data_IF_555784430304
#
_entry.id   IF_555784430304
#
_cell.length_a   1.000
_cell.length_b   1.000
_cell.length_c   1.000
_cell.angle_alpha   90.00
_cell.angle_beta   90.00
_cell.angle_gamma   90.00
#
_symmetry.space_group_name_H-M   'P 1'
#
loop_
_entity.id
_entity.type
_entity.pdbx_description
1 polymer ?
#
# COMPACT_ATOMS: atom_id res chain seq x y z
N UNK A 1 0.84 -17.45 -32.94
CA UNK A 1 0.51 -16.24 -32.03
C UNK A 1 1.32 -16.59 -30.41
N UNK A 2 2.39 -16.15 -30.24
CA UNK A 2 3.23 -15.84 -29.23
C UNK A 2 2.65 -14.58 -28.39
N UNK A 3 1.43 -14.97 -27.47
CA UNK A 3 0.81 -13.95 -26.54
C UNK A 3 2.44 -13.49 -25.46
N UNK A 4 2.95 -12.20 -26.14
CA UNK A 4 3.00 -11.20 -24.95
C UNK A 4 1.99 -10.39 -23.77
N UNK A 5 1.38 -11.52 -22.82
CA UNK A 5 1.50 -11.45 -21.67
C UNK A 5 2.13 -10.61 -21.40
N UNK A 6 3.04 -9.26 -21.29
CA UNK A 6 3.76 -8.17 -20.72
C UNK A 6 3.55 -8.74 -18.91
N UNK A 7 4.99 -9.29 -18.35
CA UNK A 7 4.76 -8.68 -17.20
C UNK A 7 4.32 -7.35 -17.21
N UNK A 8 3.60 -7.02 -16.52
CA UNK A 8 2.70 -5.52 -16.28
C UNK A 8 3.42 -5.47 -14.56
N UNK A 9 4.64 -4.84 -14.70
CA UNK A 9 5.44 -4.39 -13.58
C UNK A 9 4.23 -3.10 -13.21
N UNK A 10 3.56 -3.77 -12.00
CA UNK A 10 2.87 -2.97 -11.05
C UNK A 10 3.98 -2.54 -10.18
N UNK A 11 3.74 -0.94 -10.01
CA UNK A 11 4.21 -0.02 -8.77
C UNK A 11 4.20 -0.50 -7.71
N UNK A 12 5.22 -1.03 -6.77
CA UNK A 12 4.88 -1.21 -5.39
C UNK A 12 5.40 -0.44 -4.45
N UNK A 13 5.03 -0.25 -3.13
CA UNK A 13 6.06 0.65 -2.33
C UNK A 13 6.19 -0.56 -1.14
N UNK A 14 7.21 -0.89 -0.80
CA UNK A 14 7.28 -1.76 0.60
C UNK A 14 7.49 -0.85 1.30
N UNK A 15 6.64 -1.28 2.69
CA UNK A 15 7.04 -0.26 4.21
C UNK A 15 7.94 -1.58 5.19
N UNK A 16 8.70 -1.21 5.75
CA UNK A 16 9.47 -1.93 6.83
C UNK A 16 9.55 -1.18 7.90
N UNK A 17 9.52 -2.29 8.83
CA UNK A 17 10.18 -1.52 10.54
C UNK A 17 9.16 -1.46 11.47
N UNK A 18 9.53 -2.30 12.84
CA UNK A 18 8.75 -2.40 14.31
C UNK A 18 7.89 -1.17 14.16
N UNK A 19 8.10 0.17 13.66
CA UNK A 19 7.27 1.34 14.16
C UNK A 19 5.66 1.39 13.32
N UNK A 20 5.53 0.15 12.13
CA UNK A 20 4.64 0.02 11.38
C UNK A 20 3.61 -0.56 12.63
N UNK A 21 3.78 -1.38 13.16
CA UNK A 21 3.09 -2.33 14.01
C UNK A 21 2.43 -1.88 14.78
N UNK A 22 3.96 -0.82 15.63
CA UNK A 22 3.46 0.27 16.56
C UNK A 22 2.38 1.57 16.71
N UNK A 23 2.44 1.56 15.24
CA UNK A 23 1.61 2.21 14.79
C UNK A 23 0.32 1.88 14.25
N UNK A 24 -0.58 0.36 14.49
CA UNK A 24 -1.48 -0.13 14.56
C UNK A 24 -1.30 -0.70 12.97
N UNK A 25 -0.30 -0.68 12.39
CA UNK A 25 -0.43 -2.03 11.02
C UNK A 25 -0.34 -3.06 10.78
N UNK A 26 -1.04 -3.99 10.57
CA UNK A 26 -0.88 -5.13 11.09
C UNK A 26 -0.77 -6.00 9.22
N UNK A 27 -0.09 -6.92 9.08
CA UNK A 27 -0.58 -7.83 8.01
C UNK A 27 -2.24 -8.20 7.49
N UNK A 28 -1.99 -8.14 6.28
CA UNK A 28 -3.81 -8.13 5.64
C UNK A 28 -4.88 -7.03 6.75
N UNK A 29 -4.37 -6.26 7.15
CA UNK A 29 -5.43 -5.10 7.33
C UNK A 29 -5.07 -3.92 6.20
N UNK A 30 -6.49 -3.62 5.79
CA UNK A 30 -7.13 -2.85 4.77
C UNK A 30 -6.63 -1.17 5.30
N UNK A 31 -5.88 -0.51 3.99
CA UNK A 31 -5.02 0.89 4.83
C UNK A 31 -6.05 1.77 3.34
N UNK A 32 -6.31 2.54 3.38
CA UNK A 32 -6.72 4.07 2.48
C UNK A 32 -5.92 4.55 2.23
N UNK A 33 -5.28 4.96 0.92
CA UNK A 33 -4.28 5.57 0.51
C UNK A 33 -4.96 6.69 -0.30
N UNK A 34 -4.24 7.90 0.43
CA UNK A 34 -5.43 9.00 -0.58
C UNK A 34 -3.50 9.99 -0.74
N UNK A 35 -3.75 10.87 -1.69
CA UNK A 35 -2.50 11.84 -2.56
C UNK A 35 -3.31 12.94 -2.00
N UNK A 36 -2.38 14.05 -1.40
CA UNK A 36 -2.34 15.10 -1.15
C UNK A 36 -1.41 15.93 -1.41
N UNK A 37 -1.14 17.27 -1.77
CA UNK A 37 0.16 17.88 -2.26
C UNK A 37 1.55 17.01 -2.55
N UNK A 38 1.05 16.77 -3.65
CA UNK A 38 2.20 15.31 -3.95
C UNK A 38 3.07 14.53 -2.74
N UNK A 39 1.97 14.08 -2.13
CA UNK A 39 2.07 13.12 -0.78
C UNK A 39 1.22 12.33 -0.73
N UNK A 40 1.90 11.58 -0.47
CA UNK A 40 1.06 9.95 -0.40
C UNK A 40 0.57 10.03 1.30
N UNK A 41 -0.61 9.42 1.61
CA UNK A 41 -0.89 9.71 2.79
C UNK A 41 -1.96 8.11 3.20
N UNK A 42 -1.02 7.62 4.32
CA UNK A 42 -1.41 6.03 4.27
C UNK A 42 -1.92 6.05 5.51
N UNK A 43 -3.78 5.59 5.79
CA UNK A 43 -4.30 5.77 7.14
C UNK A 43 -4.51 4.17 7.33
N UNK A 44 -5.06 3.98 8.28
CA UNK A 44 -5.69 2.77 8.77
C UNK A 44 -7.36 3.11 8.36
N UNK A 45 -8.37 2.36 7.79
CA UNK A 45 -9.67 2.36 7.52
C UNK A 45 -9.92 2.53 8.92
N UNK A 46 -10.61 3.08 9.58
CA UNK A 46 -11.40 3.13 10.82
C UNK A 46 -12.76 2.67 10.73
N UNK A 47 -12.70 1.68 11.51
CA UNK A 47 -14.75 1.29 11.84
C UNK A 47 -15.16 1.74 12.52
N UNK A 48 -16.33 1.64 12.08
CA UNK A 48 -17.42 2.95 12.63
C UNK A 48 -17.85 2.55 13.58
#
# INVERSE_FOLDING_TARGET
MKSTWKESIVPQILLQGEWLRKTGFEYDHHVIITQKKGKLIIELEKEN
#
